data_IF_776884905339
#
_entry.id   IF_776884905339
#
_cell.length_a   1.000
_cell.length_b   1.000
_cell.length_c   1.000
_cell.angle_alpha   90.00
_cell.angle_beta   90.00
_cell.angle_gamma   90.00
#
_symmetry.space_group_name_H-M   'P 1'
#
loop_
_entity.id
_entity.type
_entity.pdbx_description
1 polymer ?
#
# COMPACT_ATOMS: atom_id res chain seq x y z
N UNK A 1 -3.05 7.47 13.99
CA UNK A 1 -3.60 7.57 12.98
C UNK A 1 -3.68 8.81 11.55
N UNK A 2 -3.06 9.86 12.29
CA UNK A 2 -3.57 11.22 11.33
C UNK A 2 -2.15 11.25 10.90
N UNK A 3 -0.65 10.96 11.30
CA UNK A 3 0.74 10.91 10.88
C UNK A 3 0.55 10.09 9.62
N UNK A 4 -0.08 9.07 9.65
CA UNK A 4 -0.52 8.56 8.39
C UNK A 4 -1.16 8.30 7.47
N UNK A 5 -2.21 9.20 7.78
CA UNK A 5 -3.35 9.60 6.96
C UNK A 5 -2.89 10.99 5.76
N UNK A 6 -1.55 12.04 6.75
CA UNK A 6 -0.78 12.60 6.09
C UNK A 6 0.52 12.49 5.03
N UNK A 7 1.24 11.29 5.56
CA UNK A 7 2.29 10.71 5.02
C UNK A 7 1.70 10.09 3.51
N UNK A 8 0.45 9.38 3.96
CA UNK A 8 -0.33 8.46 2.80
C UNK A 8 -0.13 10.09 1.36
N UNK A 9 -0.89 11.06 2.16
CA UNK A 9 -1.29 12.52 1.12
C UNK A 9 -0.36 13.14 0.67
N UNK A 10 0.69 13.44 0.98
CA UNK A 10 2.07 13.82 0.67
C UNK A 10 2.55 13.03 -0.41
N UNK A 11 2.33 11.20 -0.46
CA UNK A 11 2.59 10.13 -1.44
C UNK A 11 1.82 10.34 -2.66
N UNK A 12 0.69 10.53 -2.57
CA UNK A 12 -0.58 10.89 -3.59
C UNK A 12 -0.60 11.92 -4.64
N UNK A 13 -0.01 12.84 -3.66
CA UNK A 13 0.24 13.92 -4.48
C UNK A 13 1.57 13.92 -5.63
N UNK A 14 2.21 13.28 -5.25
CA UNK A 14 3.38 12.74 -6.31
C UNK A 14 2.95 11.37 -6.84
N UNK A 15 1.72 10.72 -6.91
CA UNK A 15 1.44 10.01 -7.60
C UNK A 15 1.45 10.39 -8.99
N UNK A 16 1.66 8.71 -9.84
CA UNK A 16 1.44 8.94 -11.56
C UNK A 16 0.36 8.56 -11.63
N UNK A 17 -0.20 8.90 -12.47
CA UNK A 17 -2.10 8.19 -13.09
C UNK A 17 -1.59 7.41 -14.31
N UNK A 18 -2.03 6.56 -14.53
CA UNK A 18 -1.85 5.04 -15.37
C UNK A 18 -2.15 6.20 -16.87
N UNK A 19 -1.27 6.46 -17.69
CA UNK A 19 -0.85 6.92 -18.86
C UNK A 19 -0.77 8.45 -19.07
N UNK A 20 -0.58 8.99 -18.17
CA UNK A 20 0.31 10.25 -17.72
C UNK A 20 1.61 10.04 -18.33
N UNK A 21 2.31 8.92 -17.99
CA UNK A 21 3.32 8.70 -18.50
C UNK A 21 3.49 7.17 -19.58
N UNK A 22 4.67 6.92 -20.43
CA UNK A 22 4.81 5.94 -21.63
C UNK A 22 6.07 5.61 -21.55
N UNK A 23 6.67 5.03 -20.74
CA UNK A 23 8.00 4.20 -21.33
C UNK A 23 8.23 3.36 -21.86
N UNK A 24 8.89 2.93 -23.12
CA UNK A 24 8.92 1.82 -23.66
C UNK A 24 7.66 1.31 -24.42
N UNK A 25 7.27 1.81 -24.50
CA UNK A 25 5.47 1.69 -25.27
C UNK A 25 4.80 0.98 -23.46
N UNK A 26 4.39 0.71 -22.74
CA UNK A 26 3.98 0.75 -21.57
C UNK A 26 3.48 1.72 -20.53
N UNK A 27 2.51 1.70 -19.94
CA UNK A 27 2.46 2.95 -18.62
C UNK A 27 3.07 2.62 -17.99
N UNK A 28 3.92 3.71 -17.37
CA UNK A 28 4.04 3.96 -16.08
C UNK A 28 3.65 4.96 -15.18
N UNK A 29 3.49 4.48 -14.26
CA UNK A 29 2.41 4.69 -13.21
C UNK A 29 2.90 4.24 -11.62
N UNK A 30 2.36 4.64 -10.76
CA UNK A 30 2.38 4.22 -9.66
C UNK A 30 1.24 2.55 -9.01
N UNK A 31 2.07 2.20 -8.77
CA UNK A 31 1.52 1.00 -9.22
C UNK A 31 0.85 0.44 -7.21
N UNK A 32 1.52 1.02 -6.28
CA UNK A 32 1.24 0.89 -4.98
C UNK A 32 1.83 2.31 -4.39
N UNK A 33 1.16 2.12 -2.80
CA UNK A 33 1.95 3.56 -2.12
C UNK A 33 1.40 2.99 -0.80
N UNK A 34 2.95 2.68 0.06
CA UNK A 34 2.94 2.38 1.30
C UNK A 34 3.22 3.46 2.11
N UNK A 35 3.21 2.95 3.86
CA UNK A 35 3.82 3.62 4.71
C UNK A 35 3.88 2.91 5.53
N UNK A 36 5.31 3.34 6.69
CA UNK A 36 5.95 2.07 7.77
C UNK A 36 5.53 3.36 8.86
N UNK A 37 5.40 2.31 9.92
CA UNK A 37 5.59 3.11 11.48
C UNK A 37 6.33 1.81 12.07
N UNK A 38 7.79 2.50 12.19
CA UNK A 38 8.88 1.17 12.72
C UNK A 38 8.36 1.35 14.09
N UNK A 39 7.85 2.41 15.06
CA UNK A 39 7.51 1.67 16.27
C UNK A 39 6.86 1.04 16.94
N UNK A 40 5.78 0.73 15.77
CA UNK A 40 4.58 -0.24 15.93
C UNK A 40 4.76 -1.67 15.10
N UNK A 41 5.38 -1.12 14.14
CA UNK A 41 5.60 -2.32 13.34
C UNK A 41 4.85 -2.75 12.11
N UNK A 42 3.68 -1.12 12.01
CA UNK A 42 3.14 -1.35 11.34
C UNK A 42 3.71 -1.16 9.94
N UNK A 43 2.91 -1.83 8.65
CA UNK A 43 3.27 -1.59 7.53
C UNK A 43 1.56 -1.33 6.52
N UNK A 44 1.68 -0.19 6.28
CA UNK A 44 0.39 0.01 5.34
C UNK A 44 0.55 0.18 4.18
N UNK A 45 -0.60 -0.30 3.09
CA UNK A 45 -0.54 -0.12 1.93
C UNK A 45 -1.91 -0.11 1.17
N UNK A 46 -1.91 0.46 0.04
CA UNK A 46 -3.16 0.19 -0.94
C UNK A 46 -2.44 -0.02 -2.01
N UNK A 47 -2.85 -0.99 -3.17
CA UNK A 47 -2.49 -0.49 -5.06
C UNK A 47 -3.63 0.03 -5.83
N UNK A 48 -3.00 0.60 -7.05
CA UNK A 48 -3.84 1.30 -7.92
C UNK A 48 -4.93 0.92 -8.09
N UNK A 49 -5.16 -0.44 -7.89
CA UNK A 49 -6.29 -0.88 -7.99
C UNK A 49 -7.47 -1.11 -6.92
N UNK A 50 -7.08 -1.12 -5.58
CA UNK A 50 -7.71 -0.96 -4.20
C UNK A 50 -6.78 0.28 -3.64
N UNK A 51 -7.61 1.17 -3.32
CA UNK A 51 -7.55 2.34 -2.63
C UNK A 51 -7.59 2.14 -0.94
N UNK A 52 -8.12 0.86 -0.62
CA UNK A 52 -8.77 0.54 0.25
C UNK A 52 -7.26 0.28 1.41
N UNK A 53 -7.11 1.32 2.83
CA UNK A 53 -5.60 0.59 3.65
C UNK A 53 -5.71 -0.40 4.11
N UNK A 54 -5.04 -1.14 3.64
CA UNK A 54 -4.65 -2.64 4.07
C UNK A 54 -3.22 -2.57 4.68
N UNK A 55 -2.82 -3.55 6.06
CA UNK A 55 -2.30 -2.98 7.06
C UNK A 55 -1.46 -4.81 7.34
N UNK A 56 0.01 -4.76 7.66
CA UNK A 56 0.48 -5.87 7.72
C UNK A 56 1.48 -5.36 9.11
N UNK A 57 1.34 -6.62 10.57
CA UNK A 57 2.02 -6.22 11.54
C UNK A 57 3.20 -6.95 11.63
N UNK A 58 4.50 -6.29 11.55
CA UNK A 58 6.10 -7.62 11.72
C UNK A 58 5.76 -7.88 13.21
N UNK A 59 5.06 -7.33 13.75
CA UNK A 59 5.70 -7.74 15.16
C UNK A 59 5.07 -8.57 15.29
N UNK A 60 3.49 -9.04 14.50
CA UNK A 60 2.59 -9.72 15.38
C UNK A 60 3.02 -11.02 14.26
N UNK A 61 4.73 -11.17 14.13
CA UNK A 61 4.79 -12.79 13.06
C UNK A 61 6.03 -13.13 13.90
N UNK A 62 6.20 -14.61 13.73
CA UNK A 62 7.84 -15.01 14.34
C UNK A 62 8.88 -14.18 13.37
N UNK A 63 9.77 -12.97 14.19
CA UNK A 63 10.78 -12.76 13.32
C UNK A 63 12.21 -13.36 13.36
N UNK A 64 11.88 -14.74 14.61
CA UNK A 64 13.37 -15.72 14.21
C UNK A 64 13.20 -16.99 13.48
N UNK A 65 12.11 -16.27 13.00
CA UNK A 65 11.49 -17.55 11.95
C UNK A 65 12.95 -18.36 10.49
N UNK A 66 12.13 -19.40 10.35
CA UNK A 66 13.45 -19.74 9.17
C UNK A 66 13.25 -19.52 7.88
N UNK A 67 11.76 -19.34 7.33
CA UNK A 67 11.40 -19.07 6.16
C UNK A 67 11.11 -17.30 6.49
N UNK A 68 10.21 -17.04 5.27
CA UNK A 68 9.60 -16.24 4.36
C UNK A 68 8.45 -16.04 5.33
N UNK A 69 7.76 -15.14 5.22
CA UNK A 69 5.61 -15.22 5.54
C UNK A 69 5.43 -13.77 4.60
N UNK A 70 4.51 -14.85 3.50
CA UNK A 70 3.73 -13.83 2.89
C UNK A 70 2.68 -13.56 2.64
N UNK A 71 1.99 -12.14 2.33
CA UNK A 71 0.42 -12.02 2.43
C UNK A 71 -0.36 -11.53 1.07
N UNK A 72 -1.13 -12.31 0.71
CA UNK A 72 -1.66 -11.72 -0.54
C UNK A 72 -2.20 -10.11 -0.69
N UNK A 73 -1.67 -9.79 -2.23
CA UNK A 73 -2.48 -8.43 -2.04
C UNK A 73 -3.73 -8.18 -2.79
N UNK A 74 -4.62 -7.57 -2.02
CA UNK A 74 -6.00 -7.39 -2.67
C UNK A 74 -6.14 -6.45 -4.19
N UNK A 75 -6.16 -6.71 -5.08
CA UNK A 75 -6.53 -6.25 -6.19
C UNK A 75 -7.85 -5.77 -6.63
N UNK A 76 -9.10 -6.81 -6.27
CA UNK A 76 -9.97 -5.84 -6.25
C UNK A 76 -10.31 -4.93 -5.67
N UNK A 77 -11.14 -3.82 -5.71
CA UNK A 77 -11.38 -2.43 -5.22
C UNK A 77 -12.49 -2.76 -4.07
N UNK A 78 -12.06 -3.05 -2.50
CA UNK A 78 -12.69 -2.86 -1.53
C UNK A 78 -13.82 -1.77 -1.18
N UNK A 79 -15.33 -2.15 -1.66
CA UNK A 79 -16.08 -1.16 -1.16
C UNK A 79 -16.99 -1.41 0.28
N UNK A 80 -16.72 -0.46 0.67
CA UNK A 80 -17.72 -0.65 1.97
C UNK A 80 -19.20 0.19 1.79
N UNK A 81 -20.37 -1.29 1.68
CA UNK A 81 -21.48 -0.44 1.36
C UNK A 81 -21.75 0.07 3.33
N UNK A 82 -22.73 1.15 3.14
CA UNK A 82 -23.14 1.57 4.50
C UNK A 82 -24.71 1.30 5.16
N UNK A 83 -25.62 0.77 4.26
CA UNK A 83 -26.68 0.24 4.34
C UNK A 83 -26.82 -1.26 3.22
#
# INVERSE_FOLDING_TARGET
>A
MDGLKNAIRILDYCSVAKGADIEDGAPSYTLYTSAMCSQTGNYYYYSYTNNQINAVNLYRENLDGSAPISYHVPLEQSVRYQN
#
